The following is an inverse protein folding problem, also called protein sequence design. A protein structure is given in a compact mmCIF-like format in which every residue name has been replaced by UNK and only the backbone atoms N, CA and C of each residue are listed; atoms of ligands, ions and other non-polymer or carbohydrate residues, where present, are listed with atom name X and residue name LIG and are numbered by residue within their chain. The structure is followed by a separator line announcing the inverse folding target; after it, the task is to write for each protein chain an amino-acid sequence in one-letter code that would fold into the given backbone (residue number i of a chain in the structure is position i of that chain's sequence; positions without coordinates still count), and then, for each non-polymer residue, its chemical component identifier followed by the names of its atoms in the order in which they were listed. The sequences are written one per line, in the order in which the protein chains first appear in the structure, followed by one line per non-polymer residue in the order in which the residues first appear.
data_IF_680336389985
#
_entry.id   IF_680336389985
#
_cell.length_a   1.000
_cell.length_b   1.000
_cell.length_c   1.000
_cell.angle_alpha   90.00
_cell.angle_beta   90.00
_cell.angle_gamma   90.00
#
_symmetry.space_group_name_H-M   'P 1'
#
loop_
_entity.id
_entity.type
_entity.pdbx_description
1 polymer ?
#
# COMPACT_ATOMS: atom_id res chain seq x y z
N UNK A 1 6.22 17.24 -1.39
CA UNK A 1 5.66 16.09 -0.16
C UNK A 1 7.20 15.24 0.13
N UNK A 2 7.47 15.06 1.14
CA UNK A 2 8.87 14.43 1.27
C UNK A 2 8.34 13.41 1.71
N UNK A 3 9.29 12.50 1.20
CA UNK A 3 9.25 10.66 1.42
C UNK A 3 9.86 10.54 2.73
N UNK A 4 8.94 9.75 3.28
CA UNK A 4 8.96 8.90 4.79
C UNK A 4 10.11 8.28 5.30
N UNK A 5 11.11 7.93 4.26
CA UNK A 5 12.18 7.06 4.15
C UNK A 5 13.66 7.89 3.85
N UNK A 6 13.40 8.44 3.09
CA UNK A 6 14.69 9.43 2.32
C UNK A 6 14.77 10.90 2.44
N UNK A 7 13.41 11.37 2.90
CA UNK A 7 13.10 12.62 2.60
C UNK A 7 13.52 13.26 1.42
N UNK A 8 13.36 12.34 0.30
CA UNK A 8 13.34 13.35 -0.90
C UNK A 8 12.10 13.63 -1.59
N UNK A 9 11.71 14.92 -2.12
CA UNK A 9 10.46 15.46 -2.81
C UNK A 9 9.74 14.08 -3.66
N UNK A 10 8.71 13.56 -3.11
CA UNK A 10 7.69 13.07 -4.13
C UNK A 10 7.29 13.50 -5.24
N UNK A 11 7.38 12.74 -6.41
CA UNK A 11 6.41 13.09 -7.63
C UNK A 11 5.34 12.63 -7.42
N UNK A 12 4.12 13.71 -7.93
CA UNK A 12 3.13 13.24 -8.07
C UNK A 12 2.46 12.90 -9.57
N UNK A 13 1.47 11.49 -9.12
CA UNK A 13 1.64 11.02 -10.62
C UNK A 13 -0.38 11.24 -10.22
N UNK A 14 -0.59 11.60 -11.83
CA UNK A 14 -1.89 11.41 -12.09
C UNK A 14 -3.14 10.65 -12.82
N UNK A 15 -4.23 10.30 -13.05
CA UNK A 15 -5.07 9.64 -13.92
C UNK A 15 -5.75 10.81 -14.38
N UNK A 16 -5.62 11.22 -15.15
CA UNK A 16 -6.36 12.57 -15.56
C UNK A 16 -6.47 13.55 -15.09
N UNK A 17 -7.57 14.37 -14.10
CA UNK A 17 -7.41 15.37 -13.87
C UNK A 17 -7.52 14.90 -11.93
N UNK A 18 -7.38 13.75 -12.06
CA UNK A 18 -7.42 13.60 -10.44
C UNK A 18 -5.93 13.18 -10.24
N UNK A 19 -5.72 13.32 -8.91
CA UNK A 19 -4.34 12.84 -8.40
C UNK A 19 -4.75 11.53 -8.08
N UNK A 20 -3.86 10.59 -8.83
CA UNK A 20 -3.63 8.95 -7.70
C UNK A 20 -2.98 8.34 -7.07
N UNK A 21 -1.61 9.08 -6.78
CA UNK A 21 -0.35 9.02 -6.35
C UNK A 21 0.78 9.81 -6.41
N UNK A 22 1.40 9.47 -4.64
CA UNK A 22 2.80 9.96 -4.96
C UNK A 22 3.77 8.97 -5.15
N UNK A 23 5.19 9.01 -5.89
CA UNK A 23 6.19 8.62 -5.83
C UNK A 23 7.37 9.03 -5.49
N UNK A 24 8.25 8.58 -4.40
CA UNK A 24 9.52 8.48 -4.50
C UNK A 24 10.35 8.32 -5.24
N UNK A 25 11.16 8.94 -6.37
CA UNK A 25 12.36 8.95 -6.94
C UNK A 25 13.46 8.21 -6.55
N UNK A 26 13.86 8.18 -5.67
CA UNK A 26 14.86 7.26 -4.90
C UNK A 26 14.51 5.94 -4.43
N UNK A 27 14.03 5.83 -3.80
CA UNK A 27 13.69 4.43 -2.82
C UNK A 27 12.61 3.88 -3.68
N UNK A 28 11.23 4.80 -4.52
CA UNK A 28 10.56 4.03 -5.60
C UNK A 28 9.62 3.92 -4.68
N UNK A 29 8.80 4.25 -3.35
CA UNK A 29 7.89 3.58 -2.23
C UNK A 29 6.92 4.97 -2.44
N UNK A 30 5.96 4.18 -2.36
CA UNK A 30 4.05 4.72 -3.10
C UNK A 30 3.89 5.47 -1.87
N UNK A 31 3.06 7.00 -1.95
CA UNK A 31 1.95 7.11 -0.91
C UNK A 31 1.13 7.61 -1.31
N UNK A 32 -0.22 6.72 -0.91
CA UNK A 32 -1.64 7.18 -1.41
C UNK A 32 -2.58 8.24 -0.32
N UNK A 33 -3.88 8.31 -0.35
CA UNK A 33 -4.72 8.45 0.84
C UNK A 33 -5.54 7.19 0.70
N UNK A 34 -6.14 6.82 1.75
CA UNK A 34 -7.28 5.94 2.17
C UNK A 34 -8.71 5.81 1.07
N UNK A 35 -8.80 6.71 0.99
CA UNK A 35 -9.95 7.04 -0.11
C UNK A 35 -9.53 6.94 -1.65
N UNK A 36 -8.75 7.22 -2.07
CA UNK A 36 -8.21 7.00 -3.70
C UNK A 36 -7.58 4.92 -3.66
N UNK A 37 -7.17 4.52 -2.65
CA UNK A 37 -6.49 3.02 -2.13
C UNK A 37 -7.85 2.58 -2.48
N UNK A 38 -9.25 2.79 -1.68
CA UNK A 38 -10.34 1.94 -1.51
C UNK A 38 -11.27 2.30 -3.14
N UNK A 39 -11.11 3.44 -3.80
CA UNK A 39 -11.22 3.60 -5.00
C UNK A 39 -11.00 2.56 -5.81
N UNK A 40 -9.52 2.33 -5.98
CA UNK A 40 -8.50 1.34 -6.35
C UNK A 40 -9.05 0.03 -6.46
N UNK A 41 -9.07 -0.74 -4.90
CA UNK A 41 -9.16 -1.83 -4.59
C UNK A 41 -11.08 -2.42 -5.25
N UNK A 42 -11.46 -1.17 -4.95
CA UNK A 42 -13.56 -2.03 -5.20
C UNK A 42 -13.46 -1.73 -6.90
N UNK A 43 -13.10 -0.70 -7.59
CA UNK A 43 -12.66 -1.40 -9.46
C UNK A 43 -12.00 -2.25 -9.68
N UNK A 44 -11.59 -3.02 -8.61
CA UNK A 44 -10.21 -3.95 -9.18
C UNK A 44 -11.35 -5.48 -8.62
N UNK A 45 -12.48 -5.13 -7.74
CA UNK A 45 -13.09 -6.15 -7.19
C UNK A 45 -12.75 -7.07 -5.78
N UNK A 46 -11.81 -5.83 -5.18
CA UNK A 46 -11.29 -6.20 -3.98
C UNK A 46 -12.19 -5.62 -2.78
N UNK A 47 -12.33 -5.99 -1.91
CA UNK A 47 -12.81 -5.54 -0.54
C UNK A 47 -12.28 -3.87 -0.40
N UNK A 48 -13.04 -2.99 0.52
CA UNK A 48 -11.84 -2.05 1.03
C UNK A 48 -10.85 -2.30 1.95
N UNK A 49 -9.74 -1.70 2.19
CA UNK A 49 -8.80 -1.95 2.80
C UNK A 49 -9.04 -2.06 4.54
N UNK A 50 -10.25 -1.89 5.14
CA UNK A 50 -10.71 -1.96 6.11
C UNK A 50 -11.58 -3.61 6.55
N UNK A 51 -12.02 -3.82 5.39
CA UNK A 51 -12.14 -5.25 5.50
C UNK A 51 -11.50 -6.00 5.07
N UNK A 52 -9.93 -6.16 4.97
CA UNK A 52 -9.18 -6.73 4.78
C UNK A 52 -8.39 -7.35 5.47
N UNK A 53 -8.60 -6.45 6.86
CA UNK A 53 -7.98 -6.52 8.10
C UNK A 53 -6.55 -6.19 8.30
N UNK A 54 -5.44 -7.35 9.04
CA UNK A 54 -4.23 -7.17 8.87
C UNK A 54 -4.11 -7.31 10.47
N UNK A 55 -2.99 -7.01 10.98
CA UNK A 55 -2.63 -6.74 12.42
C UNK A 55 -1.50 -5.82 12.79
N UNK A 56 -1.70 -5.05 13.01
CA UNK A 56 -0.84 -3.65 13.87
C UNK A 56 0.39 -4.53 14.47
N UNK A 57 1.62 -3.57 13.97
CA UNK A 57 2.54 -3.65 14.45
C UNK A 57 3.24 -2.36 14.79
N UNK A 58 2.59 -1.97 16.16
CA UNK A 58 3.48 -0.68 16.92
C UNK A 58 5.10 -0.64 17.19
N UNK A 59 5.60 -1.85 17.05
CA UNK A 59 6.91 -2.05 17.27
C UNK A 59 7.76 -1.88 16.15
N UNK A 60 7.23 -1.72 15.05
CA UNK A 60 8.16 -1.90 13.83
C UNK A 60 8.16 -0.13 13.60
N UNK A 61 9.63 0.38 13.49
CA UNK A 61 9.37 1.87 12.84
C UNK A 61 9.00 2.18 11.85
N UNK A 62 8.35 2.55 11.69
CA UNK A 62 7.71 3.12 10.14
C UNK A 62 7.70 4.48 9.46
N UNK A 63 8.70 5.10 9.95
CA UNK A 63 9.10 5.94 9.92
C UNK A 63 8.01 7.94 10.37
N UNK A 64 7.68 8.62 10.16
CA UNK A 64 6.49 9.36 10.18
C UNK A 64 5.94 9.73 9.09
N UNK A 65 4.48 10.31 9.06
CA UNK A 65 3.77 10.29 8.05
C UNK A 65 4.28 12.38 7.26
N UNK A 66 3.88 11.78 6.00
CA UNK A 66 4.65 13.25 5.21
C UNK A 66 3.68 14.40 5.05
N UNK A 67 2.15 13.98 5.57
CA UNK A 67 1.47 15.13 5.34
C UNK A 67 1.15 16.03 7.04
N UNK A 68 1.18 15.30 8.34
CA UNK A 68 0.90 15.42 9.03
C UNK A 68 1.98 15.07 10.57
N UNK A 69 2.80 14.47 10.02
CA UNK A 69 4.35 14.24 10.87
C UNK A 69 3.96 13.46 12.20
N UNK A 70 2.52 12.70 11.92
CA UNK A 70 2.73 10.91 13.23
C UNK A 70 3.13 10.51 12.74
N UNK A 71 3.85 9.59 13.39
CA UNK A 71 4.07 8.48 12.80
C UNK A 71 3.46 7.00 12.58
N UNK A 72 4.20 6.79 11.60
CA UNK A 72 2.94 5.47 10.70
C UNK A 72 3.46 4.31 11.47
N UNK A 73 2.20 3.49 11.41
CA UNK A 73 1.55 1.76 12.11
C UNK A 73 1.76 1.32 10.78
N UNK A 74 2.52 0.55 11.15
CA UNK A 74 3.14 -0.66 9.99
C UNK A 74 1.73 -1.65 10.62
N UNK A 75 1.54 -2.04 9.64
CA UNK A 75 0.06 -3.36 9.39
C UNK A 75 0.71 -5.00 8.52
N UNK A 76 0.58 -5.37 9.50
CA UNK A 76 1.17 -7.28 8.68
C UNK A 76 -0.02 -8.00 8.41
N UNK A 77 0.06 -8.43 7.04
CA UNK A 77 -0.85 -9.49 6.79
C UNK A 77 -0.93 -11.03 7.68
N UNK A 78 -1.78 -11.34 7.36
CA UNK A 78 -2.30 -12.68 8.16
C UNK A 78 -1.03 -13.88 8.07
N UNK A 79 0.22 -13.69 6.73
CA UNK A 79 1.13 -14.55 6.21
C UNK A 79 1.90 -14.62 7.44
N UNK A 80 2.43 -15.82 8.06
CA UNK A 80 3.15 -16.58 8.88
C UNK A 80 4.61 -16.25 8.95
N UNK A 81 5.13 -16.38 7.88
CA UNK A 81 6.33 -16.66 7.49
C UNK A 81 7.27 -15.53 6.63
N UNK A 82 6.54 -14.80 6.15
CA UNK A 82 6.50 -13.99 5.52
C UNK A 82 5.74 -12.48 5.48
N UNK A 83 4.90 -11.62 6.59
CA UNK A 83 3.97 -11.15 6.44
C UNK A 83 4.00 -10.16 4.75
N UNK A 84 3.24 -9.61 4.55
CA UNK A 84 3.17 -7.94 3.50
C UNK A 84 2.96 -7.49 4.48
N UNK A 85 3.63 -6.52 4.55
CA UNK A 85 3.55 -4.86 5.22
C UNK A 85 3.12 -3.76 4.48
N UNK A 86 1.62 -3.12 5.19
CA UNK A 86 1.92 -1.43 4.49
C UNK A 86 1.56 -0.93 5.98
N UNK A 87 1.70 0.62 5.46
CA UNK A 87 1.84 1.63 6.86
C UNK A 87 0.64 2.31 6.66
N UNK A 88 0.27 2.80 7.95
CA UNK A 88 -1.25 3.42 7.57
C UNK A 88 -0.86 4.75 8.52
N UNK A 89 -0.73 6.20 8.40
CA UNK A 89 -1.16 7.13 9.26
C UNK A 89 -2.59 7.18 10.03
N UNK A 90 -2.72 6.61 11.23
CA UNK A 90 -3.91 6.75 11.78
C UNK A 90 -4.68 8.18 12.00
N UNK A 91 -3.73 9.57 11.72
CA UNK A 91 -4.16 10.69 11.69
C UNK A 91 -4.94 11.35 10.39
N UNK A 92 -4.60 11.13 9.50
CA UNK A 92 -4.56 11.59 8.19
C UNK A 92 -5.18 10.18 6.97
N UNK A 93 -4.86 9.51 7.33
CA UNK A 93 -5.71 7.74 6.38
C UNK A 93 -4.57 7.78 5.63
N UNK A 94 -3.20 8.06 5.16
CA UNK A 94 -2.56 7.99 4.25
C UNK A 94 -1.90 6.80 4.26
N UNK A 95 -1.49 6.20 3.43
CA UNK A 95 -0.99 4.29 3.04
C UNK A 95 0.84 4.83 2.43
N UNK A 96 1.21 4.57 3.02
CA UNK A 96 2.92 3.75 2.56
C UNK A 96 3.10 2.80 1.99
N UNK A 97 3.18 2.54 0.48
CA UNK A 97 3.59 1.18 0.86
C UNK A 97 5.13 1.12 -0.05
N UNK A 98 5.78 0.18 0.38
CA UNK A 98 7.20 -0.10 -0.07
C UNK A 98 7.37 -0.44 -1.88
N UNK A 99 8.44 -0.14 -2.18
CA UNK A 99 8.78 -0.20 -3.75
C UNK A 99 9.36 -1.64 -4.03
N UNK A 100 9.87 -2.28 -3.10
CA UNK A 100 10.16 -3.45 -3.20
C UNK A 100 9.62 -4.68 -3.68
N UNK A 101 7.80 -4.22 -3.57
CA UNK A 101 6.66 -5.07 -3.88
C UNK A 101 6.47 -4.76 -5.32
N UNK A 102 7.39 -3.75 -5.84
CA UNK A 102 6.19 -3.46 -7.25
C UNK A 102 7.95 -2.58 -8.56
N UNK A 103 8.66 -3.38 -7.93
CA UNK A 103 9.95 -3.50 -8.88
C UNK A 103 9.86 -3.75 -10.17
N UNK A 104 8.84 -4.65 -10.66
CA UNK A 104 8.52 -5.13 -12.03
C UNK A 104 7.20 -4.54 -12.56
N UNK A 105 6.81 -3.23 -11.83
CA UNK A 105 5.89 -2.72 -12.58
C UNK A 105 5.71 -0.98 -12.88
N UNK A 106 6.98 -1.22 -13.79
CA UNK A 106 7.60 0.37 -14.06
C UNK A 106 7.03 1.47 -13.37
N UNK A 107 6.83 2.97 -13.83
CA UNK A 107 7.00 3.89 -13.76
C UNK A 107 5.72 4.75 -13.40
N UNK A 108 4.59 4.33 -14.57
CA UNK A 108 3.53 4.92 -14.57
C UNK A 108 2.61 4.66 -13.93
N UNK A 109 1.73 5.47 -13.54
CA UNK A 109 0.24 5.61 -12.53
C UNK A 109 -0.16 4.01 -13.03
N UNK A 110 -0.48 3.64 -14.16
CA UNK A 110 -1.49 3.12 -14.60
C UNK A 110 -0.83 1.48 -13.78
N UNK A 111 0.74 1.23 -13.92
CA UNK A 111 1.62 -0.09 -14.19
C UNK A 111 1.51 -0.31 -12.31
N UNK A 112 1.86 1.15 -11.77
CA UNK A 112 1.78 0.75 -10.02
C UNK A 112 0.73 0.75 -9.62
N UNK A 113 -0.58 1.29 -10.43
CA UNK A 113 -1.71 0.96 -9.85
C UNK A 113 -2.30 -0.68 -9.78
N UNK A 114 -1.52 -1.54 -10.97
CA UNK A 114 -1.82 -2.74 -10.90
C UNK A 114 -0.87 -3.77 -9.85
N UNK A 115 -0.01 -2.89 -9.99
CA UNK A 115 1.35 -3.03 -8.75
C UNK A 115 0.51 -3.75 -6.80
N UNK A 116 -0.42 -2.32 -7.28
CA UNK A 116 -1.25 -2.23 -6.01
C UNK A 116 -2.07 -3.17 -5.30
N UNK A 117 -3.23 -3.39 -6.73
CA UNK A 117 -3.98 -4.58 -6.96
C UNK A 117 -3.64 -5.68 -6.54
N UNK A 118 -2.24 -6.08 -6.81
CA UNK A 118 -1.34 -7.73 -6.74
C UNK A 118 -0.57 -7.50 -5.49
N UNK A 119 -0.87 -6.76 -5.04
CA UNK A 119 0.01 -6.60 -3.41
C UNK A 119 -1.21 -7.13 -2.84
N UNK A 120 -2.59 -5.94 -2.25
CA UNK A 120 -3.63 -5.83 -1.99
C UNK A 120 -4.39 -7.40 -1.92
N UNK A 121 -4.28 -8.07 -3.31
CA UNK A 121 -5.13 -8.98 -3.51
C UNK A 121 -4.08 -10.53 -2.78
N UNK A 122 -2.90 -10.23 -2.55
CA UNK A 122 -2.13 -11.37 -1.64
C UNK A 122 -2.43 -11.47 -0.33
N UNK A 123 -2.11 -9.83 0.11
CA UNK A 123 -2.42 -9.26 1.55
C UNK A 123 -3.38 -9.86 1.69
N UNK A 124 -5.21 -10.16 1.14
CA UNK A 124 -6.48 -10.73 1.46
C UNK A 124 -6.62 -12.44 1.27
N UNK A 125 -5.44 -12.54 0.71
CA UNK A 125 -5.84 -14.24 0.85
C UNK A 125 -6.12 -14.95 1.31
N UNK A 126 -6.05 -15.30 3.07
CA UNK A 126 -6.48 -15.32 4.47
C UNK A 126 -7.82 -15.21 4.91
N UNK A 127 -8.24 -14.26 4.48
CA UNK A 127 -9.82 -14.17 4.56
C UNK A 127 -10.58 -15.24 4.11
N UNK A 128 -10.26 -15.89 3.03
CA UNK A 128 -11.09 -17.32 2.94
C UNK A 128 -9.95 -18.75 3.05
N UNK A 129 -10.32 -19.65 3.86
CA UNK A 129 -9.60 -21.08 4.51
C UNK A 129 -9.91 -21.66 3.34
N UNK A 130 -10.53 -21.55 1.99
CA UNK A 130 -11.71 -22.26 1.54
C UNK A 130 -11.30 -22.07 -0.12
N UNK A 131 -9.94 -22.56 -0.45
CA UNK A 131 -9.96 -23.21 -1.89
C UNK A 131 -8.33 -24.10 -1.52
N UNK A 132 -8.47 -25.14 -1.27
CA UNK A 132 -7.89 -26.84 -1.34
C UNK A 132 -7.84 -26.42 -3.39
N UNK A 133 -6.92 -26.03 -3.94
CA UNK A 133 -6.57 -26.42 -5.45
C UNK A 133 -5.94 -27.69 -5.15
N UNK A 134 -7.20 -29.01 -5.35
CA UNK A 134 -6.85 -29.77 -5.26
C UNK A 134 -5.58 -30.33 -6.83
N UNK A 135 -4.50 -30.65 -7.22
CA UNK A 135 -3.80 -30.52 -8.31
C UNK A 135 -3.77 -32.31 -8.25
N UNK A 136 -4.09 -32.70 -9.53
CA UNK A 136 -4.42 -34.20 -9.87
C UNK A 136 -2.77 -34.68 -10.17
#
# INVERSE_FOLDING_TARGET
MDCPRDTTEMTELTDGEDRLLFRCAECGGLWLDVADLNRILLHNGLPTLEAMGGRANPEEDAGECPVDNVALLAVESQHKRNPLVYETCESCGGIWLESGDFAEEGDSAQELTKGIVEFYREFAVKLNPGTKAARK
#
